data_IF_686452373987
#
_entry.id   IF_686452373987
#
_cell.length_a   1.000
_cell.length_b   1.000
_cell.length_c   1.000
_cell.angle_alpha   90.00
_cell.angle_beta   90.00
_cell.angle_gamma   90.00
#
_symmetry.space_group_name_H-M   'P 1'
#
loop_
_entity.id
_entity.type
_entity.pdbx_description
1 polymer ?
#
# COMPACT_ATOMS: atom_id res chain seq x y z
N UNK A 1 -14.64 -14.73 56.14
CA UNK A 1 -14.22 -15.42 55.18
C UNK A 1 -14.93 -15.74 54.41
N UNK A 2 -15.63 -15.35 52.90
CA UNK A 2 -14.52 -14.85 52.23
C UNK A 2 -15.47 -13.84 51.58
N UNK A 3 -15.35 -12.54 50.94
CA UNK A 3 -15.96 -12.22 50.31
C UNK A 3 -14.95 -12.20 49.01
N UNK A 4 -15.55 -11.97 47.83
CA UNK A 4 -14.75 -11.82 45.95
C UNK A 4 -14.73 -13.11 45.19
N UNK A 5 -16.50 -12.85 44.89
CA UNK A 5 -16.86 -13.34 43.69
C UNK A 5 -17.14 -12.48 42.65
N UNK A 6 -17.04 -12.31 41.24
CA UNK A 6 -17.83 -11.69 40.61
C UNK A 6 -16.97 -10.17 39.96
N UNK A 7 -16.30 -9.90 40.00
CA UNK A 7 -14.86 -9.12 39.04
C UNK A 7 -14.48 -9.80 38.23
N UNK A 8 -14.96 -9.65 36.54
CA UNK A 8 -14.60 -9.95 35.55
C UNK A 8 -15.58 -9.75 34.51
N UNK A 9 -16.30 -8.52 33.93
CA UNK A 9 -17.15 -8.00 33.07
C UNK A 9 -16.27 -8.28 31.42
N UNK A 10 -16.74 -9.85 30.51
CA UNK A 10 -16.33 -9.81 29.85
C UNK A 10 -15.63 -8.52 29.16
N UNK A 11 -14.21 -8.50 28.86
CA UNK A 11 -14.30 -7.36 27.81
C UNK A 11 -14.70 -7.70 26.07
N UNK A 12 -16.26 -7.50 25.85
CA UNK A 12 -16.60 -7.01 24.54
C UNK A 12 -15.84 -6.23 23.73
N UNK A 13 -14.74 -6.93 23.26
CA UNK A 13 -14.10 -6.02 21.80
C UNK A 13 -14.99 -4.52 21.75
N UNK A 14 -14.11 -3.32 22.16
CA UNK A 14 -14.54 -2.21 21.70
C UNK A 14 -14.78 -1.80 20.58
N UNK A 15 -14.96 -2.00 19.57
CA UNK A 15 -14.91 -1.19 17.99
C UNK A 15 -14.62 0.15 18.07
N UNK A 16 -13.58 0.46 17.93
CA UNK A 16 -13.09 2.29 18.09
C UNK A 16 -13.85 2.17 15.77
N UNK A 17 -14.73 2.36 16.22
CA UNK A 17 -15.46 2.99 14.64
C UNK A 17 -15.27 4.12 14.37
N UNK A 18 -13.81 4.53 13.72
CA UNK A 18 -13.11 5.23 13.16
C UNK A 18 -14.58 5.83 12.01
N UNK A 19 -14.56 7.18 12.49
CA UNK A 19 -15.57 8.38 11.77
C UNK A 19 -16.71 7.69 11.08
N UNK A 20 -17.61 8.17 12.02
CA UNK A 20 -19.69 8.17 11.39
C UNK A 20 -19.94 8.31 10.10
N UNK A 21 -19.38 9.06 9.46
CA UNK A 21 -19.36 9.18 7.95
C UNK A 21 -18.39 8.31 6.85
N UNK A 22 -17.84 6.66 7.26
CA UNK A 22 -17.41 5.79 6.48
C UNK A 22 -17.07 4.56 7.11
N UNK A 23 -17.73 3.31 7.14
CA UNK A 23 -18.13 2.32 7.22
C UNK A 23 -16.15 1.67 6.83
N UNK A 24 -15.27 2.44 7.59
CA UNK A 24 -13.65 1.97 7.26
C UNK A 24 -13.14 0.86 8.46
N UNK A 25 -12.63 -0.01 7.98
CA UNK A 25 -11.88 -0.83 9.03
C UNK A 25 -9.99 -0.47 8.73
N UNK A 26 -9.60 0.36 9.50
CA UNK A 26 -8.46 0.35 9.66
C UNK A 26 -7.49 -0.41 10.61
N UNK A 27 -6.83 -1.04 9.66
CA UNK A 27 -5.77 -2.23 10.00
C UNK A 27 -4.40 -1.35 10.88
N UNK A 28 -4.01 -1.78 12.12
CA UNK A 28 -3.45 -1.11 13.05
C UNK A 28 -2.53 -2.11 13.47
N UNK A 29 -0.94 -1.69 14.31
CA UNK A 29 -0.51 -3.00 14.73
C UNK A 29 -1.37 -3.84 15.83
N UNK A 30 -2.03 -3.19 16.31
CA UNK A 30 -3.02 -4.34 17.22
C UNK A 30 -4.01 -4.70 16.90
N UNK A 31 -4.58 -4.69 15.78
CA UNK A 31 -5.93 -5.44 15.03
C UNK A 31 -5.51 -5.03 13.51
N UNK A 32 -4.37 -6.47 13.45
CA UNK A 32 -3.60 -6.63 12.26
C UNK A 32 -4.45 -7.65 11.35
N UNK A 33 -5.32 -8.48 11.57
CA UNK A 33 -6.10 -9.40 10.78
C UNK A 33 -7.57 -9.30 10.67
N UNK A 34 -8.06 -9.46 9.29
CA UNK A 34 -9.54 -8.75 9.04
C UNK A 34 -9.82 -10.70 8.36
N UNK A 35 -11.20 -10.70 8.51
CA UNK A 35 -11.30 -11.76 8.03
C UNK A 35 -12.38 -11.40 7.27
N UNK A 36 -12.52 -11.79 5.62
CA UNK A 36 -13.58 -11.29 4.38
C UNK A 36 -14.47 -11.98 4.90
N UNK A 37 -14.63 -12.80 4.97
CA UNK A 37 -15.69 -14.21 5.20
C UNK A 37 -16.66 -13.65 6.12
N UNK A 38 -16.48 -13.00 7.48
CA UNK A 38 -17.24 -12.37 8.28
C UNK A 38 -17.66 -10.64 8.04
N UNK A 39 -17.05 -10.42 6.87
CA UNK A 39 -17.34 -9.18 6.68
C UNK A 39 -18.96 -9.33 5.58
N UNK A 40 -18.53 -10.51 4.66
CA UNK A 40 -19.92 -10.97 3.79
C UNK A 40 -18.83 -10.39 2.15
N UNK A 41 -17.64 -10.16 2.30
CA UNK A 41 -16.99 -9.62 1.35
C UNK A 41 -16.30 -10.77 0.08
N UNK A 42 -17.02 -11.93 0.28
CA UNK A 42 -16.78 -13.22 -0.89
C UNK A 42 -17.11 -12.88 -1.75
N UNK A 43 -17.93 -11.93 -2.49
CA UNK A 43 -18.55 -12.30 -4.30
C UNK A 43 -17.96 -10.94 -5.06
N UNK A 44 -17.26 -11.03 -6.39
CA UNK A 44 -16.99 -10.31 -7.49
C UNK A 44 -15.93 -9.88 -7.00
N UNK A 45 -15.78 -8.49 -7.19
CA UNK A 45 -13.81 -8.50 -7.44
C UNK A 45 -13.40 -7.58 -6.05
N UNK A 46 -12.26 -8.02 -6.32
CA UNK A 46 -11.72 -7.17 -4.33
C UNK A 46 -10.91 -5.90 -5.29
N UNK A 47 -11.29 -4.61 -5.34
CA UNK A 47 -10.08 -3.59 -5.29
C UNK A 47 -9.44 -3.06 -4.52
N UNK A 48 -7.74 -3.39 -4.80
CA UNK A 48 -6.56 -2.83 -3.69
C UNK A 48 -6.06 -1.67 -4.85
N UNK A 49 -6.29 -0.34 -3.69
CA UNK A 49 -6.10 0.90 -4.38
C UNK A 49 -5.16 1.54 -3.62
N UNK A 50 -3.66 1.76 -4.18
CA UNK A 50 -2.60 2.83 -4.16
C UNK A 50 -2.62 4.24 -3.91
N UNK A 51 -2.86 4.76 -2.85
CA UNK A 51 -3.03 6.59 -3.04
C UNK A 51 -1.61 7.01 -2.54
N UNK A 52 -0.79 8.10 -2.78
CA UNK A 52 0.14 8.64 -2.17
C UNK A 52 0.18 10.60 -2.59
N UNK A 53 0.75 10.89 -1.40
CA UNK A 53 1.19 12.23 -1.81
C UNK A 53 2.35 12.79 -0.93
N UNK A 54 3.01 13.66 -1.82
CA UNK A 54 4.25 14.12 -1.47
C UNK A 54 4.38 14.75 0.49
N UNK A 55 5.08 14.85 1.36
CA UNK A 55 4.87 15.43 2.82
C UNK A 55 5.34 16.84 2.20
N UNK A 56 4.60 17.55 2.41
CA UNK A 56 4.30 19.01 1.97
C UNK A 56 5.79 20.01 2.80
N UNK A 57 6.23 19.18 3.88
CA UNK A 57 7.82 19.67 4.44
C UNK A 57 8.79 19.95 3.26
N UNK A 58 9.29 19.14 2.30
CA UNK A 58 9.98 19.20 1.44
C UNK A 58 10.10 20.16 0.38
N UNK A 59 8.45 20.76 0.17
CA UNK A 59 7.96 21.30 -0.73
C UNK A 59 8.58 22.91 0.06
N UNK A 60 8.43 23.29 1.05
CA UNK A 60 8.57 24.47 1.98
C UNK A 60 9.99 24.34 2.58
N UNK A 61 10.88 23.66 2.24
CA UNK A 61 11.77 23.37 3.21
C UNK A 61 13.31 24.46 2.30
N UNK A 62 13.10 24.57 1.08
CA UNK A 62 13.91 25.12 0.28
C UNK A 62 14.07 26.50 0.12
N UNK A 63 12.88 27.29 0.88
CA UNK A 63 12.87 28.73 0.79
C UNK A 63 13.39 29.20 1.81
N UNK A 64 13.34 28.63 3.12
CA UNK A 64 13.55 29.37 3.94
C UNK A 64 15.10 29.62 4.78
N UNK A 65 15.98 30.50 4.29
CA UNK A 65 16.95 31.24 4.88
C UNK A 65 18.57 31.70 3.89
N UNK A 66 18.89 32.47 3.59
CA UNK A 66 19.48 33.05 3.88
C UNK A 66 19.61 34.25 2.97
N UNK A 67 19.66 35.92 3.96
CA UNK A 67 19.88 37.16 3.07
C UNK A 67 19.04 38.42 3.38
N UNK A 68 18.20 37.89 4.25
CA UNK A 68 17.01 39.25 4.63
C UNK A 68 17.58 39.78 5.64
N UNK A 69 19.12 40.44 6.32
CA UNK A 69 19.65 41.26 7.12
C UNK A 69 20.21 41.94 6.39
N UNK A 70 20.86 42.51 5.13
CA UNK A 70 21.88 43.36 4.49
C UNK A 70 21.25 43.98 3.45
N UNK A 71 19.71 44.63 3.05
CA UNK A 71 19.92 44.83 1.87
C UNK A 71 18.27 45.18 1.65
N UNK A 72 18.47 47.09 2.18
CA UNK A 72 17.27 47.74 2.70
C UNK A 72 16.52 48.20 1.01
N UNK A 73 17.86 48.67 -0.17
CA UNK A 73 16.71 48.88 -1.31
C UNK A 73 16.01 47.72 -2.39
N UNK A 74 16.18 46.57 -1.71
CA UNK A 74 15.16 45.27 -2.68
C UNK A 74 14.21 45.19 -2.58
N UNK A 75 13.44 46.38 -1.53
CA UNK A 75 11.92 46.19 -1.34
C UNK A 75 10.73 46.93 -2.47
N UNK A 76 11.58 47.36 -3.03
CA UNK A 76 10.91 48.13 -4.25
C UNK A 76 11.12 47.37 -5.66
N UNK A 77 11.45 46.46 -6.00
CA UNK A 77 11.49 45.27 -6.82
C UNK A 77 10.50 44.10 -7.04
N UNK A 78 9.64 44.52 -8.22
CA UNK A 78 8.59 43.76 -8.34
C UNK A 78 8.90 42.46 -8.54
N UNK A 79 8.40 41.13 -7.37
CA UNK A 79 8.51 40.16 -7.46
C UNK A 79 8.23 39.75 -8.90
N UNK A 80 9.48 38.70 -9.74
CA UNK A 80 9.46 38.31 -10.59
C UNK A 80 8.94 37.05 -10.55
N UNK A 81 7.27 36.68 -10.81
CA UNK A 81 6.88 35.38 -10.70
C UNK A 81 7.55 34.69 -11.36
N UNK A 82 8.56 34.01 -11.12
CA UNK A 82 9.22 32.57 -11.45
C UNK A 82 8.54 31.35 -11.29
N UNK A 83 8.07 30.94 -12.45
CA UNK A 83 7.10 30.27 -12.42
C UNK A 83 7.69 28.97 -11.82
N UNK A 84 6.47 28.63 -10.97
CA UNK A 84 7.03 27.66 -9.82
C UNK A 84 7.20 26.17 -10.90
N UNK A 85 8.58 25.73 -11.15
CA UNK A 85 8.71 24.73 -11.40
C UNK A 85 10.09 24.42 -10.50
N UNK A 86 9.75 24.30 -9.46
CA UNK A 86 10.66 23.50 -8.35
C UNK A 86 10.36 22.48 -8.80
N UNK A 87 11.47 21.54 -8.70
CA UNK A 87 11.53 20.34 -9.58
C UNK A 87 10.98 19.09 -8.45
N UNK A 88 9.87 19.06 -8.61
CA UNK A 88 9.18 17.81 -8.11
C UNK A 88 9.89 16.91 -8.27
N UNK A 89 11.12 15.93 -7.34
CA UNK A 89 11.01 14.67 -7.25
C UNK A 89 9.81 14.11 -7.48
N UNK A 90 9.72 13.59 -8.73
CA UNK A 90 8.37 12.92 -9.39
C UNK A 90 8.91 11.37 -8.33
N UNK A 91 7.75 11.27 -7.23
CA UNK A 91 8.25 9.95 -6.65
C UNK A 91 7.37 8.99 -7.39
N UNK A 92 7.67 7.79 -7.95
CA UNK A 92 7.07 6.92 -8.72
C UNK A 92 6.80 5.65 -7.71
N UNK A 93 5.36 5.51 -6.95
CA UNK A 93 5.18 4.36 -6.23
C UNK A 93 4.56 3.29 -6.97
N UNK A 94 5.25 1.99 -7.15
CA UNK A 94 4.22 0.68 -7.51
C UNK A 94 3.60 0.21 -6.59
N UNK A 95 2.69 -0.89 -7.45
CA UNK A 95 1.78 -1.40 -6.44
C UNK A 95 2.49 -2.94 -7.59
N UNK A 96 2.89 -3.73 -6.69
CA UNK A 96 2.52 -5.18 -7.39
C UNK A 96 1.96 -6.14 -6.07
N UNK A 97 1.46 -7.68 -6.43
CA UNK A 97 1.10 -8.43 -5.79
C UNK A 97 1.38 -9.82 -6.41
N UNK A 98 2.23 -10.36 -5.47
CA UNK A 98 2.58 -11.83 -5.82
C UNK A 98 1.53 -12.76 -5.27
N UNK A 99 1.61 -14.03 -6.08
CA UNK A 99 0.51 -15.03 -5.96
C UNK A 99 0.92 -16.51 -5.54
N UNK A 100 -0.10 -17.01 -5.20
CA UNK A 100 0.70 -18.46 -5.10
C UNK A 100 -0.81 -18.99 -5.49
N UNK A 101 -1.34 -20.03 -6.14
CA UNK A 101 -2.37 -20.77 -6.42
C UNK A 101 -2.73 -21.91 -5.96
N UNK A 102 -3.25 -22.85 -5.71
CA UNK A 102 -3.62 -24.38 -5.18
C UNK A 102 -3.09 -25.04 -5.71
N UNK A 103 -3.21 -25.15 -7.12
CA UNK A 103 -2.15 -25.70 -8.48
C UNK A 103 -1.00 -25.79 -7.79
N UNK A 104 0.07 -25.00 -6.98
CA UNK A 104 1.13 -24.63 -6.88
C UNK A 104 1.84 -23.24 -7.63
N UNK A 105 1.11 -23.27 -8.86
CA UNK A 105 1.37 -22.02 -9.95
C UNK A 105 2.13 -20.94 -8.90
N UNK A 106 3.07 -20.21 -9.23
CA UNK A 106 3.25 -18.89 -8.49
C UNK A 106 4.11 -17.47 -9.36
N UNK A 107 4.02 -16.53 -9.28
CA UNK A 107 4.60 -15.20 -9.62
C UNK A 107 4.29 -14.01 -9.48
N UNK A 108 3.94 -12.91 -10.33
CA UNK A 108 3.70 -11.46 -9.79
C UNK A 108 3.32 -10.88 -10.85
N UNK A 109 2.24 -10.02 -10.72
CA UNK A 109 1.53 -8.89 -10.99
C UNK A 109 2.40 -7.62 -11.35
N UNK A 110 2.58 -6.92 -11.51
CA UNK A 110 3.56 -5.31 -11.38
C UNK A 110 3.82 -5.21 -12.57
N UNK A 111 3.89 -3.64 -12.68
CA UNK A 111 4.04 -3.13 -13.98
C UNK A 111 4.95 -3.15 -14.51
N UNK A 112 6.57 -3.64 -13.63
CA UNK A 112 7.68 -4.25 -14.27
C UNK A 112 7.60 -5.40 -15.36
N UNK A 113 8.55 -5.45 -16.29
CA UNK A 113 7.82 -5.82 -17.24
C UNK A 113 6.69 -6.94 -17.54
N UNK A 114 5.72 -6.00 -17.97
CA UNK A 114 4.31 -5.59 -18.55
C UNK A 114 3.34 -6.93 -17.57
N UNK A 115 3.74 -7.28 -16.95
CA UNK A 115 2.88 -8.31 -16.40
C UNK A 115 1.87 -8.24 -15.49
N UNK A 116 0.70 -7.82 -16.01
CA UNK A 116 -0.39 -6.53 -15.97
C UNK A 116 -1.25 -7.87 -14.47
N UNK A 117 -0.74 -9.12 -15.33
CA UNK A 117 -2.25 -10.44 -15.13
C UNK A 117 -3.69 -9.99 -16.02
N UNK A 118 -4.13 -11.37 -15.39
CA UNK A 118 -5.89 -11.71 -15.73
C UNK A 118 -6.71 -11.52 -15.21
N UNK A 119 -7.89 -11.14 -14.96
CA UNK A 119 -9.29 -11.77 -14.37
C UNK A 119 -9.83 -12.49 -14.37
N UNK A 120 -9.71 -12.88 -15.94
CA UNK A 120 -10.89 -14.08 -16.51
C UNK A 120 -9.87 -15.43 -16.26
N UNK A 121 -8.45 -15.79 -16.59
CA UNK A 121 -7.50 -16.77 -16.39
C UNK A 121 -6.60 -16.44 -15.49
N UNK A 122 -6.17 -17.37 -14.81
CA UNK A 122 -4.84 -17.17 -13.69
C UNK A 122 -4.21 -16.55 -14.03
N UNK A 123 -3.76 -15.38 -13.51
CA UNK A 123 -3.67 -15.63 -11.70
C UNK A 123 -4.75 -14.85 -11.67
N UNK A 124 -6.13 -14.86 -11.60
CA UNK A 124 -6.93 -13.65 -11.48
C UNK A 124 -6.69 -12.73 -10.47
N UNK A 125 -5.51 -12.08 -11.27
CA UNK A 125 -5.35 -10.97 -10.38
C UNK A 125 -5.00 -9.76 -11.82
N UNK A 126 -5.52 -8.82 -11.66
CA UNK A 126 -5.29 -7.51 -12.64
C UNK A 126 -4.70 -6.48 -11.95
N UNK A 127 -4.01 -5.68 -12.84
CA UNK A 127 -3.28 -4.38 -12.70
C UNK A 127 -3.83 -3.43 -13.41
N UNK A 128 -4.64 -2.46 -12.99
CA UNK A 128 -5.33 -1.60 -14.03
C UNK A 128 -4.51 -0.68 -14.81
N UNK A 129 -3.03 -0.66 -14.63
CA UNK A 129 -2.08 0.01 -15.11
C UNK A 129 -1.42 0.79 -14.49
N UNK A 130 -0.15 1.47 -15.11
CA UNK A 130 1.01 2.55 -14.45
C UNK A 130 0.88 3.41 -14.31
N UNK A 131 0.08 4.45 -13.20
CA UNK A 131 -0.36 5.30 -12.77
C UNK A 131 1.02 6.22 -12.48
N UNK A 132 2.06 6.79 -13.67
CA UNK A 132 2.98 7.65 -12.45
C UNK A 132 2.99 8.81 -11.73
N UNK A 133 1.24 9.42 -11.82
CA UNK A 133 1.56 10.91 -11.61
C UNK A 133 1.05 10.58 -9.95
N UNK A 134 0.72 9.75 -9.45
CA UNK A 134 0.25 9.43 -7.91
C UNK A 134 -0.94 10.68 -7.73
N UNK A 135 -2.14 9.75 -7.68
CA UNK A 135 -3.16 10.66 -7.12
C UNK A 135 -3.61 11.78 -8.10
N UNK A 136 -5.09 12.11 -8.43
CA UNK A 136 -6.12 11.42 -7.63
C UNK A 136 -6.56 9.54 -8.27
N UNK A 137 -5.53 9.04 -9.17
CA UNK A 137 -5.86 7.92 -9.25
C UNK A 137 -5.12 6.83 -8.85
N UNK A 138 -3.99 6.93 -8.73
CA UNK A 138 -2.87 5.77 -8.07
C UNK A 138 -2.82 4.79 -8.72
N UNK A 139 -2.44 3.65 -8.29
CA UNK A 139 -2.35 2.04 -8.66
C UNK A 139 -3.51 0.99 -8.10
N UNK A 140 -4.41 0.85 -9.33
CA UNK A 140 -4.94 -0.14 -8.42
C UNK A 140 -4.74 -1.66 -9.15
N UNK A 141 -5.02 -2.59 -7.94
CA UNK A 141 -4.80 -4.18 -7.94
C UNK A 141 -6.08 -4.71 -8.09
N UNK A 142 -6.38 -5.51 -9.09
CA UNK A 142 -8.03 -5.98 -8.78
C UNK A 142 -7.76 -7.69 -8.63
N UNK A 143 -8.53 -8.38 -7.44
CA UNK A 143 -8.46 -9.66 -7.43
C UNK A 143 -10.06 -10.61 -7.69
N UNK A 144 -10.28 -11.60 -8.89
CA UNK A 144 -11.71 -11.63 -8.67
C UNK A 144 -11.73 -13.02 -7.53
N UNK A 145 -12.68 -12.57 -6.77
CA UNK A 145 -13.01 -13.37 -5.14
C UNK A 145 -13.98 -14.44 -5.92
N UNK A 146 -14.85 -14.27 -7.11
CA UNK A 146 -15.28 -15.51 -7.62
C UNK A 146 -14.62 -17.11 -7.67
N UNK A 147 -13.14 -16.77 -8.22
CA UNK A 147 -12.28 -17.37 -8.13
C UNK A 147 -11.78 -17.86 -6.85
N UNK A 148 -11.96 -17.82 -5.31
CA UNK A 148 -11.17 -17.28 -4.47
C UNK A 148 -10.62 -18.70 -4.26
N UNK A 149 -11.27 -20.35 -4.56
CA UNK A 149 -11.31 -21.18 -4.26
C UNK A 149 -9.53 -21.71 -5.16
N UNK A 150 -9.20 -20.92 -6.04
CA UNK A 150 -8.09 -21.42 -6.53
C UNK A 150 -6.93 -20.56 -5.93
N UNK A 151 -7.36 -19.73 -5.31
CA UNK A 151 -6.30 -18.80 -4.70
C UNK A 151 -5.62 -19.01 -3.56
N UNK A 152 -4.35 -19.88 -3.00
CA UNK A 152 -3.90 -20.51 -1.76
C UNK A 152 -3.40 -18.59 -0.71
N UNK A 153 -2.61 -18.15 -1.65
CA UNK A 153 -2.50 -16.64 -1.00
C UNK A 153 -1.66 -15.61 -2.15
N UNK A 154 -1.36 -14.51 -1.82
CA UNK A 154 -1.10 -13.11 -2.08
C UNK A 154 -0.92 -12.41 -1.76
N UNK A 155 0.16 -11.80 -1.68
CA UNK A 155 1.21 -10.78 -1.05
C UNK A 155 1.22 -9.49 -1.53
N UNK A 156 0.63 -8.44 -1.12
CA UNK A 156 0.46 -7.33 -1.88
C UNK A 156 1.95 -6.08 -0.97
N UNK A 157 2.74 -5.94 -2.59
CA UNK A 157 3.45 -4.87 -2.18
C UNK A 157 3.84 -3.99 -2.82
N UNK A 158 4.35 -2.54 -2.01
CA UNK A 158 4.20 -1.45 -2.60
C UNK A 158 5.95 -1.52 -3.05
N UNK A 159 6.82 -0.88 -4.47
CA UNK A 159 8.22 -0.98 -4.14
C UNK A 159 8.24 0.56 -5.29
N UNK A 160 9.20 0.97 -4.70
CA UNK A 160 9.87 2.45 -5.81
C UNK A 160 11.13 1.75 -7.17
N UNK A 161 10.72 2.04 -8.05
CA UNK A 161 12.06 1.74 -8.81
C UNK A 161 13.26 2.64 -8.90
N UNK A 162 13.02 4.19 -8.95
CA UNK A 162 13.35 4.84 -8.93
C UNK A 162 14.34 5.54 -7.41
N UNK A 163 15.43 5.40 -7.43
CA UNK A 163 16.56 5.21 -6.45
C UNK A 163 16.33 6.27 -5.00
N UNK A 164 15.42 7.25 -5.28
CA UNK A 164 14.65 8.52 -4.77
C UNK A 164 14.57 7.93 -3.23
N UNK A 165 14.55 8.01 -2.02
CA UNK A 165 14.04 7.96 -0.56
C UNK A 165 12.76 7.86 -0.94
N UNK A 166 11.42 7.43 -1.13
CA UNK A 166 10.41 7.32 -1.22
C UNK A 166 9.44 7.72 0.18
N UNK A 167 9.52 6.62 1.02
CA UNK A 167 8.64 6.34 2.10
C UNK A 167 9.15 6.85 3.06
N UNK A 168 10.22 8.15 3.17
CA UNK A 168 10.16 8.78 4.70
C UNK A 168 9.79 9.75 3.98
N UNK A 169 9.66 10.54 2.81
CA UNK A 169 8.89 11.42 2.19
C UNK A 169 7.64 11.31 1.91
N UNK A 170 6.82 10.29 1.42
CA UNK A 170 5.40 10.20 1.04
C UNK A 170 4.41 9.76 1.95
N UNK A 171 3.48 10.38 1.95
CA UNK A 171 2.35 9.31 2.72
C UNK A 171 1.50 9.05 2.00
N UNK A 172 1.78 7.21 2.04
CA UNK A 172 1.62 6.28 1.40
C UNK A 172 0.08 5.79 2.21
N UNK A 173 -1.03 5.50 1.28
CA UNK A 173 -2.03 4.84 1.73
C UNK A 173 -2.34 3.74 0.75
N UNK A 174 -2.63 2.42 1.65
CA UNK A 174 -3.78 1.25 0.51
C UNK A 174 -4.66 1.25 1.06
N UNK A 175 -5.57 0.97 0.39
CA UNK A 175 -7.40 0.53 1.14
C UNK A 175 -7.69 0.05 -0.17
N UNK A 176 -8.35 -1.48 0.32
CA UNK A 176 -8.84 -2.18 0.23
C UNK A 176 -10.03 -2.00 0.04
N UNK A 177 -10.45 -2.39 -1.15
CA UNK A 177 -12.54 -2.34 -1.26
C UNK A 177 -12.68 -3.52 -2.05
N UNK A 178 -13.40 -4.34 -0.98
CA UNK A 178 -14.30 -5.99 -1.24
C UNK A 178 -15.44 -5.20 -1.62
N UNK A 179 -16.08 -6.21 -2.50
CA UNK A 179 -17.22 -6.06 -3.14
C UNK A 179 -18.51 -5.49 -2.46
N UNK A 180 -18.41 -6.33 -1.01
CA UNK A 180 -19.63 -5.92 -0.26
C UNK A 180 -18.64 -5.78 1.30
N UNK A 181 -19.43 -4.99 2.14
CA UNK A 181 -18.73 -4.81 3.28
C UNK A 181 -17.67 -3.41 3.72
N UNK A 182 -17.09 -3.59 4.57
CA UNK A 182 -16.84 -2.17 5.14
C UNK A 182 -15.09 -2.26 4.23
N UNK A 183 -14.92 -1.05 3.89
CA UNK A 183 -13.52 -0.71 3.11
C UNK A 183 -12.06 -0.76 3.84
N UNK A 184 -10.94 -1.97 3.61
CA UNK A 184 -9.61 -1.98 5.22
C UNK A 184 -9.13 -0.82 4.60
N UNK A 185 -8.82 0.49 5.12
CA UNK A 185 -7.37 1.01 5.10
C UNK A 185 -5.98 0.84 5.95
N UNK A 186 -4.71 0.61 5.28
CA UNK A 186 -3.44 0.54 6.10
C UNK A 186 -2.62 1.34 5.66
N UNK A 187 -2.20 2.84 6.82
CA UNK A 187 -1.42 3.62 5.99
C UNK A 187 0.04 3.10 6.27
N UNK A 188 1.12 3.60 5.91
CA UNK A 188 2.20 3.17 5.31
C UNK A 188 3.30 4.46 6.07
N UNK A 189 3.04 4.80 7.54
CA UNK A 189 2.81 6.22 7.66
C UNK A 189 4.58 5.75 8.52
N UNK A 190 5.09 4.61 8.85
CA UNK A 190 6.10 4.29 9.21
C UNK A 190 7.68 4.52 8.69
N UNK A 191 8.65 5.07 9.16
CA UNK A 191 10.13 6.19 8.72
C UNK A 191 11.03 5.09 8.54
N UNK A 192 11.04 4.71 7.00
CA UNK A 192 12.00 3.85 6.80
C UNK A 192 13.35 4.25 5.84
N UNK A 193 14.06 5.40 6.01
CA UNK A 193 14.33 6.10 4.99
C UNK A 193 15.37 5.52 3.41
N UNK A 194 15.54 4.69 4.14
CA UNK A 194 16.15 3.50 3.23
C UNK A 194 16.08 2.45 2.67
N UNK A 195 14.42 2.09 3.14
CA UNK A 195 13.55 0.99 2.19
C UNK A 195 12.87 1.30 0.84
N UNK A 196 13.26 0.03 0.12
CA UNK A 196 13.01 0.11 -1.66
C UNK A 196 11.58 -0.13 -1.56
N UNK A 197 10.59 -1.55 -0.74
CA UNK A 197 9.95 -1.57 -0.98
C UNK A 197 9.30 -2.23 0.34
N UNK A 198 8.18 -2.11 0.82
CA UNK A 198 7.15 -2.00 1.63
C UNK A 198 6.35 -3.55 1.30
N UNK A 199 5.87 -4.56 2.17
CA UNK A 199 4.92 -5.83 2.22
C UNK A 199 3.91 -4.78 3.26
N UNK A 200 2.87 -5.18 2.53
CA UNK A 200 1.77 -4.35 2.91
C UNK A 200 0.83 -4.95 4.16
N UNK A 201 0.37 -5.92 3.11
CA UNK A 201 -0.75 -7.40 3.45
C UNK A 201 -0.61 -8.08 3.44
N UNK A 202 -1.17 -9.51 3.56
CA UNK A 202 -1.27 -10.83 3.25
C UNK A 202 -3.06 -11.46 3.10
N UNK A 203 -3.08 -11.76 1.97
CA UNK A 203 -4.74 -12.19 1.60
C UNK A 203 -4.12 -13.86 1.92
N UNK A 204 -4.87 -14.50 2.57
CA UNK A 204 -4.26 -16.13 2.90
C UNK A 204 -5.63 -16.88 2.70
N UNK A 205 -6.02 -17.97 1.94
CA UNK A 205 -7.14 -18.93 2.22
C UNK A 205 -6.90 -19.73 3.39
N UNK A 206 -7.46 -19.66 4.27
CA UNK A 206 -7.28 -20.95 5.15
C UNK A 206 -8.64 -21.52 5.04
N UNK A 207 -8.88 -22.56 5.35
CA UNK A 207 -10.40 -23.74 4.92
C UNK A 207 -11.37 -23.05 4.18
N UNK A 208 -10.92 -22.63 3.69
CA UNK A 208 -12.22 -21.97 2.39
C UNK A 208 -12.42 -20.10 3.47
N UNK A 209 -11.27 -20.01 3.94
CA UNK A 209 -11.59 -18.56 4.50
C UNK A 209 -10.29 -17.67 3.98
N UNK A 210 -11.11 -16.36 3.86
CA UNK A 210 -9.81 -15.28 3.11
C UNK A 210 -9.38 -14.44 4.39
N UNK A 211 -8.28 -14.64 4.79
CA UNK A 211 -7.71 -13.78 5.90
C UNK A 211 -6.92 -12.65 5.31
N UNK A 212 -7.49 -11.57 5.50
CA UNK A 212 -6.24 -10.47 5.59
C UNK A 212 -5.19 -9.95 6.51
N UNK A 213 -4.45 -9.79 6.53
CA UNK A 213 -3.23 -9.30 7.28
C UNK A 213 -2.08 -8.61 7.23
N UNK A 214 -2.19 -7.43 7.96
CA UNK A 214 -1.18 -6.70 8.06
C UNK A 214 0.10 -6.40 8.51
N UNK A 215 1.12 -6.48 7.25
CA UNK A 215 2.20 -6.45 7.58
C UNK A 215 2.78 -5.47 7.85
N UNK A 216 3.10 -4.70 6.92
CA UNK A 216 3.52 -2.78 6.56
C UNK A 216 5.07 -3.48 7.19
N UNK A 217 6.10 -4.59 6.41
CA UNK A 217 7.38 -4.70 6.65
C UNK A 217 7.98 -4.00 5.69
N UNK A 218 8.80 -2.93 5.84
CA UNK A 218 9.62 -2.59 5.14
C UNK A 218 11.01 -3.30 4.80
N UNK A 219 11.41 -3.10 3.64
CA UNK A 219 12.91 -4.09 3.33
C UNK A 219 13.71 -3.19 2.47
N UNK A 220 14.97 -3.02 2.44
CA UNK A 220 16.17 -2.68 1.57
C UNK A 220 16.28 -3.12 0.33
N UNK A 221 15.69 -4.15 0.06
CA UNK A 221 15.43 -4.91 -1.47
C UNK A 221 14.32 -4.72 -2.16
N UNK A 222 14.23 -5.24 -2.91
CA UNK A 222 12.82 -5.54 -4.02
C UNK A 222 12.15 -6.98 -4.23
N UNK A 223 11.64 -7.01 -5.06
CA UNK A 223 10.79 -8.15 -5.08
C UNK A 223 11.58 -9.42 -4.45
N UNK A 224 12.84 -9.64 -5.05
CA UNK A 224 13.40 -11.03 -4.76
C UNK A 224 13.98 -11.15 -3.21
N UNK A 225 13.81 -9.95 -2.26
CA UNK A 225 14.19 -10.31 -0.72
C UNK A 225 12.69 -10.20 -0.65
N UNK A 226 11.23 -9.39 -1.03
CA UNK A 226 9.98 -9.86 -0.64
C UNK A 226 9.87 -11.44 -0.89
N UNK A 227 10.10 -12.20 -1.84
CA UNK A 227 10.46 -13.73 -2.18
C UNK A 227 10.64 -14.65 -1.32
N UNK A 228 11.86 -14.01 -0.56
CA UNK A 228 12.65 -14.64 0.32
C UNK A 228 12.04 -14.41 1.59
N UNK A 229 11.71 -13.72 2.15
CA UNK A 229 10.69 -13.70 3.13
C UNK A 229 9.38 -13.78 3.67
N UNK A 230 8.87 -14.27 2.45
CA UNK A 230 7.36 -14.81 2.43
C UNK A 230 7.50 -15.96 1.93
N UNK A 231 8.58 -16.41 1.49
CA UNK A 231 8.99 -17.94 0.79
C UNK A 231 7.86 -18.68 0.03
N UNK A 232 7.54 -17.42 -1.17
CA UNK A 232 7.32 -18.14 -2.57
C UNK A 232 8.65 -18.73 -3.09
N UNK A 233 9.87 -18.71 -3.40
CA UNK A 233 10.56 -19.72 -4.22
C UNK A 233 11.33 -20.03 -5.59
N UNK A 234 10.44 -18.08 -5.66
CA UNK A 234 10.47 -18.07 -7.24
C UNK A 234 11.81 -17.63 -7.49
N UNK A 235 11.88 -17.43 -9.26
CA UNK A 235 13.56 -17.29 -9.82
C UNK A 235 13.27 -15.73 -10.24
N UNK A 236 13.79 -14.73 -9.70
CA UNK A 236 13.81 -13.41 -10.18
C UNK A 236 15.46 -13.31 -11.13
N UNK A 237 14.38 -13.09 -12.46
CA UNK A 237 15.24 -11.89 -14.00
C UNK A 237 15.39 -10.62 -13.32
N UNK A 238 16.06 -9.49 -14.13
CA UNK A 238 16.24 -8.33 -14.49
C UNK A 238 14.94 -7.63 -14.97
N UNK A 239 14.34 -6.99 -14.72
CA UNK A 239 13.40 -5.98 -14.82
C UNK A 239 13.59 -4.80 -15.30
N UNK A 240 12.66 -4.19 -16.28
CA UNK A 240 13.29 -2.77 -16.45
C UNK A 240 11.65 -2.35 -16.75
N UNK A 241 11.67 -0.96 -16.25
CA UNK A 241 9.98 -0.07 -16.55
C UNK A 241 10.79 0.75 -17.75
N UNK A 242 9.93 0.55 -18.81
CA UNK A 242 9.92 1.11 -20.29
C UNK A 242 9.64 2.58 -20.10
N UNK A 243 10.93 3.55 -20.09
CA UNK A 243 10.69 5.14 -20.10
C UNK A 243 9.94 4.98 -21.47
N UNK A 244 8.51 4.85 -21.47
CA UNK A 244 7.57 5.36 -22.61
C UNK A 244 7.24 7.35 -22.49
#
# INVERSE_FOLDING_TARGET
MGFFDGLWPGRAAQFDSGNAASSAVVLSKRNATVSLNKQGALSGNLRVNLSWRMRTSDIEGRSRQSGRLRRPLQLFKPEVVQAHTQGVVNVDLDLGCMYELMDGTKGVVQPLGSLIGDLNGPPYVRLSGDDRFGAPSGETVYVNLDQRDKIKRLLFFVYIYDRTPAFDRTHAKITLYPGHGPRIESELDERAPQARSCAVFTVENIKDELIVRREVKFVYGFQSELDRLYGYGMQWGRGYKSRT
#
